data_IF_510702546018
#
_entry.id   IF_510702546018
#
_cell.length_a   1.000
_cell.length_b   1.000
_cell.length_c   1.000
_cell.angle_alpha   90.00
_cell.angle_beta   90.00
_cell.angle_gamma   90.00
#
_symmetry.space_group_name_H-M   'P 1'
#
loop_
_entity.id
_entity.type
_entity.pdbx_description
1 polymer ?
#
# COMPACT_ATOMS: atom_id res chain seq x y z
N UNK A 1 -12.52 -28.08 -40.79
CA UNK A 1 -12.25 -28.07 -39.59
C UNK A 1 -11.86 -26.86 -39.17
N UNK A 2 -11.10 -25.89 -40.13
CA UNK A 2 -10.21 -24.88 -39.76
C UNK A 2 -10.85 -23.47 -39.04
N UNK A 3 -11.97 -23.15 -39.80
CA UNK A 3 -12.89 -22.46 -39.92
C UNK A 3 -13.59 -21.66 -38.57
N UNK A 4 -13.61 -23.31 -38.07
CA UNK A 4 -14.57 -23.35 -36.23
C UNK A 4 -13.80 -22.94 -34.95
N UNK A 5 -11.86 -23.27 -35.42
CA UNK A 5 -11.13 -22.93 -34.71
C UNK A 5 -10.93 -21.65 -34.53
N UNK A 6 -10.88 -20.81 -35.57
CA UNK A 6 -10.73 -19.63 -35.88
C UNK A 6 -11.42 -18.86 -35.34
N UNK A 7 -12.88 -19.23 -35.73
CA UNK A 7 -14.28 -18.16 -35.20
C UNK A 7 -14.00 -18.79 -33.49
N UNK A 8 -14.27 -19.94 -32.86
CA UNK A 8 -13.84 -19.70 -31.61
C UNK A 8 -12.81 -19.07 -31.11
N UNK A 9 -11.71 -19.04 -30.90
CA UNK A 9 -10.73 -18.13 -30.79
C UNK A 9 -11.41 -16.37 -30.71
N UNK A 10 -12.15 -16.06 -31.67
CA UNK A 10 -12.67 -14.91 -32.22
C UNK A 10 -13.87 -14.40 -30.96
N UNK A 11 -14.67 -15.62 -31.19
CA UNK A 11 -15.54 -15.68 -29.98
C UNK A 11 -14.84 -15.35 -28.52
N UNK A 12 -13.80 -15.90 -28.13
CA UNK A 12 -13.20 -15.69 -26.69
C UNK A 12 -12.43 -14.57 -26.34
N UNK A 13 -12.08 -13.90 -27.41
CA UNK A 13 -11.01 -12.87 -27.75
C UNK A 13 -11.71 -11.56 -27.71
N UNK A 14 -13.52 -11.43 -28.36
CA UNK A 14 -14.38 -10.58 -27.77
C UNK A 14 -14.83 -10.44 -26.61
N UNK A 15 -15.08 -11.53 -25.62
CA UNK A 15 -15.88 -11.84 -24.00
C UNK A 15 -14.48 -11.05 -23.64
N UNK A 16 -13.23 -11.65 -23.50
CA UNK A 16 -12.14 -10.33 -23.11
C UNK A 16 -12.00 -9.22 -23.05
N UNK A 17 -11.91 -8.64 -24.04
CA UNK A 17 -12.49 -7.18 -24.45
C UNK A 17 -13.57 -6.31 -23.52
N UNK A 18 -14.82 -6.85 -24.00
CA UNK A 18 -16.00 -6.45 -22.73
C UNK A 18 -15.62 -6.33 -21.22
N UNK A 19 -14.80 -6.83 -20.85
CA UNK A 19 -14.75 -7.23 -19.59
C UNK A 19 -13.60 -6.03 -19.05
N UNK A 20 -12.72 -5.37 -19.98
CA UNK A 20 -11.73 -3.97 -19.80
C UNK A 20 -12.74 -2.79 -19.81
N UNK A 21 -13.02 -2.96 -20.70
CA UNK A 21 -14.49 -1.64 -21.57
C UNK A 21 -15.21 -1.16 -19.88
N UNK A 22 -16.10 -2.14 -19.27
CA UNK A 22 -16.35 -2.02 -17.79
C UNK A 22 -15.73 -1.12 -16.44
N UNK A 23 -14.84 -1.50 -17.09
CA UNK A 23 -13.49 -0.68 -15.54
C UNK A 23 -13.06 0.83 -15.63
N UNK A 24 -13.70 1.25 -16.76
CA UNK A 24 -13.76 2.98 -16.49
C UNK A 24 -15.38 3.42 -17.22
N UNK A 25 -15.59 3.40 -15.41
CA UNK A 25 -16.86 4.24 -14.95
C UNK A 25 -16.96 5.90 -15.69
N UNK A 26 -18.27 6.50 -15.57
CA UNK A 26 -18.71 7.52 -15.78
C UNK A 26 -18.33 8.94 -15.40
N UNK A 27 -17.74 10.11 -15.57
CA UNK A 27 -17.28 10.91 -15.05
C UNK A 27 -17.88 12.19 -14.36
N UNK A 28 -18.64 12.58 -13.20
CA UNK A 28 -19.03 13.12 -12.47
C UNK A 28 -19.23 14.64 -12.50
N UNK A 29 -20.36 15.61 -12.63
CA UNK A 29 -20.97 17.01 -13.03
C UNK A 29 -20.81 17.82 -11.85
N UNK A 30 -20.27 18.96 -12.16
CA UNK A 30 -20.06 19.83 -11.18
C UNK A 30 -20.96 20.72 -10.33
N UNK A 31 -20.94 20.87 -9.35
CA UNK A 31 -21.44 21.95 -8.47
C UNK A 31 -20.98 23.23 -7.91
N UNK A 32 -21.97 24.31 -7.69
CA UNK A 32 -21.75 25.50 -7.11
C UNK A 32 -21.98 26.15 -5.68
N UNK A 33 -20.57 26.25 -4.91
CA UNK A 33 -20.72 26.59 -3.22
C UNK A 33 -20.38 27.79 -2.90
N UNK A 34 -20.98 28.34 -2.41
CA UNK A 34 -20.75 29.86 -2.16
C UNK A 34 -20.81 30.24 -0.16
N UNK A 35 -19.36 31.18 -0.25
CA UNK A 35 -18.67 30.60 1.45
C UNK A 35 -18.33 32.31 1.69
N UNK A 36 -19.39 32.10 2.73
CA UNK A 36 -19.38 33.86 3.14
C UNK A 36 -18.24 33.70 4.39
N UNK A 37 -16.95 35.01 4.46
CA UNK A 37 -15.73 34.86 5.01
C UNK A 37 -15.66 36.23 5.66
N UNK A 38 -15.81 36.31 7.28
CA UNK A 38 -15.19 37.51 8.33
C UNK A 38 -14.20 37.92 8.10
N UNK A 39 -13.59 39.43 7.81
CA UNK A 39 -12.54 39.75 7.87
C UNK A 39 -12.43 40.39 9.47
N UNK A 40 -11.15 40.48 9.88
CA UNK A 40 -11.23 40.81 11.21
C UNK A 40 -10.25 41.96 10.90
N UNK A 41 -10.65 43.70 11.13
CA UNK A 41 -9.50 44.87 10.88
C UNK A 41 -9.07 45.37 12.28
N UNK A 42 -8.30 45.25 12.53
CA UNK A 42 -7.12 45.79 13.65
C UNK A 42 -7.14 47.09 12.99
N UNK A 43 -7.28 48.07 14.01
CA UNK A 43 -7.35 49.09 13.67
C UNK A 43 -6.88 50.21 14.67
N UNK A 44 -5.23 50.44 14.95
CA UNK A 44 -4.90 51.15 16.14
C UNK A 44 -4.92 52.51 15.75
N UNK A 45 -5.72 53.36 17.16
CA UNK A 45 -5.67 55.04 16.85
C UNK A 45 -5.14 55.26 17.96
N UNK A 46 -3.98 56.22 18.06
CA UNK A 46 -3.19 56.72 18.91
C UNK A 46 -3.79 58.21 19.17
N UNK A 47 -4.93 57.77 20.53
CA UNK A 47 -4.98 59.26 20.81
C UNK A 47 -4.76 58.98 22.49
N UNK A 48 -4.19 60.32 22.93
CA UNK A 48 -3.80 60.05 24.57
C UNK A 48 -2.98 59.20 25.01
N UNK A 49 -1.49 58.66 25.14
CA UNK A 49 -0.51 58.30 25.59
C UNK A 49 -1.39 56.50 25.83
N UNK A 50 -2.34 56.01 25.93
CA UNK A 50 -3.16 54.86 26.65
C UNK A 50 -3.40 54.00 25.24
N UNK A 51 -2.62 52.96 25.24
CA UNK A 51 -3.22 51.93 23.72
C UNK A 51 -4.69 51.51 24.25
N UNK A 52 -5.16 51.38 23.47
CA UNK A 52 -6.65 50.49 23.85
C UNK A 52 -7.22 50.08 22.50
N UNK A 53 -6.95 48.76 22.51
CA UNK A 53 -7.28 47.80 21.28
C UNK A 53 -8.65 47.53 21.07
N UNK A 54 -9.20 48.26 20.23
CA UNK A 54 -10.89 47.69 19.60
C UNK A 54 -11.09 46.87 18.70
N UNK A 55 -11.85 46.13 18.59
CA UNK A 55 -11.80 44.95 17.42
C UNK A 55 -13.05 45.12 16.77
N UNK A 56 -13.27 45.45 15.55
CA UNK A 56 -14.55 45.82 14.86
C UNK A 56 -14.77 44.50 13.60
N UNK A 57 -15.26 43.90 13.80
CA UNK A 57 -15.63 42.69 12.42
C UNK A 57 -16.45 43.26 11.69
N UNK A 58 -15.98 43.08 10.51
CA UNK A 58 -16.63 43.94 9.03
C UNK A 58 -16.85 42.60 8.51
N UNK A 59 -18.37 42.37 7.48
CA UNK A 59 -18.60 41.35 6.39
C UNK A 59 -18.33 41.92 5.30
N UNK A 60 -17.61 41.02 4.40
CA UNK A 60 -17.30 41.26 2.87
C UNK A 60 -18.06 40.52 2.56
N UNK A 61 -18.87 40.39 1.41
CA UNK A 61 -19.28 39.12 0.96
C UNK A 61 -18.53 39.66 -0.61
N UNK A 62 -17.77 38.29 -0.89
CA UNK A 62 -16.70 38.11 -1.71
C UNK A 62 -17.35 37.26 -3.19
N UNK A 63 -17.94 37.84 -3.86
CA UNK A 63 -18.25 37.08 -5.12
C UNK A 63 -17.33 36.35 -5.53
N UNK A 64 -16.25 35.00 -5.37
CA UNK A 64 -15.09 34.44 -6.34
C UNK A 64 -16.29 33.28 -7.22
N UNK A 65 -15.85 33.52 -8.70
CA UNK A 65 -16.08 33.00 -9.23
C UNK A 65 -14.33 31.67 -9.30
N UNK A 66 -15.23 30.33 -8.48
CA UNK A 66 -13.91 29.19 -8.48
C UNK A 66 -14.40 28.58 -9.85
N UNK A 67 -13.07 28.85 -10.26
CA UNK A 67 -12.39 27.56 -11.40
C UNK A 67 -12.32 26.49 -10.73
N UNK A 68 -12.86 25.01 -10.74
CA UNK A 68 -12.61 24.06 -9.97
C UNK A 68 -11.26 23.71 -10.37
N UNK A 69 -10.59 23.97 -9.07
CA UNK A 69 -9.22 23.22 -9.20
C UNK A 69 -9.54 21.57 -9.25
N UNK A 70 -9.11 20.92 -9.66
CA UNK A 70 -8.92 18.97 -9.67
C UNK A 70 -8.54 18.82 -8.05
N UNK A 71 -9.59 17.93 -7.50
CA UNK A 71 -10.13 17.64 -6.37
C UNK A 71 -8.60 17.73 -6.01
N UNK A 72 -7.75 18.39 -5.29
CA UNK A 72 -6.92 18.27 -4.18
C UNK A 72 -7.29 16.81 -3.08
N UNK A 73 -6.47 15.89 -4.33
CA UNK A 73 -6.21 14.55 -3.44
C UNK A 73 -6.25 14.80 -1.75
N UNK A 74 -7.01 14.08 -1.36
CA UNK A 74 -7.29 13.57 0.28
C UNK A 74 -6.13 13.44 0.38
N UNK A 75 -5.70 14.15 1.60
CA UNK A 75 -4.03 13.76 1.82
C UNK A 75 -4.64 12.06 2.86
N UNK A 76 -3.84 11.29 2.13
CA UNK A 76 -3.98 9.75 2.20
C UNK A 76 -4.40 9.26 3.89
N UNK A 77 -5.35 8.73 4.12
CA UNK A 77 -5.34 8.37 5.75
C UNK A 77 -3.94 8.24 6.06
N UNK A 78 -3.59 8.77 7.29
CA UNK A 78 -2.12 8.03 7.70
C UNK A 78 -2.41 6.49 8.10
N UNK A 79 -1.93 5.86 7.35
CA UNK A 79 -1.57 4.69 7.56
C UNK A 79 -1.59 4.46 9.29
N UNK A 80 -1.44 3.46 9.65
CA UNK A 80 -1.39 3.36 11.00
C UNK A 80 0.37 3.23 11.61
N UNK A 81 1.03 3.65 12.45
CA UNK A 81 2.03 3.44 12.12
C UNK A 81 2.51 2.06 12.88
N UNK A 82 3.04 1.76 12.04
CA UNK A 82 3.90 0.05 12.09
C UNK A 82 4.73 0.07 13.37
N UNK A 83 3.87 -0.13 14.98
CA UNK A 83 4.57 -0.77 15.71
C UNK A 83 5.76 -1.93 15.29
N UNK A 84 6.89 -1.26 15.68
CA UNK A 84 7.69 -2.21 15.01
C UNK A 84 8.00 -3.18 16.89
N UNK A 85 7.46 -4.64 16.14
CA UNK A 85 7.52 -5.93 16.86
C UNK A 85 8.59 -6.61 16.96
N UNK A 86 9.58 -7.22 17.33
CA UNK A 86 10.18 -8.33 17.70
C UNK A 86 9.57 -8.89 17.51
N UNK A 87 8.24 -9.66 17.30
CA UNK A 87 7.31 -11.08 17.19
C UNK A 87 6.94 -10.97 15.27
N UNK A 88 6.88 -12.07 14.68
CA UNK A 88 6.41 -11.96 13.66
C UNK A 88 5.45 -13.01 13.65
N UNK A 89 4.06 -12.89 13.48
CA UNK A 89 3.19 -14.02 13.08
C UNK A 89 2.82 -14.29 12.13
N UNK A 90 2.88 -16.04 11.56
CA UNK A 90 3.04 -16.35 10.29
C UNK A 90 1.60 -17.08 10.49
N UNK A 91 0.74 -16.71 9.18
CA UNK A 91 -0.70 -17.61 9.05
C UNK A 91 -0.27 -18.45 7.96
N UNK A 92 -0.57 -20.18 8.53
CA UNK A 92 -0.30 -21.04 8.03
C UNK A 92 -1.67 -21.58 7.09
N UNK A 93 -1.76 -22.31 6.26
CA UNK A 93 -3.03 -22.65 5.97
C UNK A 93 -3.10 -23.96 6.49
N UNK A 94 -2.51 -24.90 6.54
CA UNK A 94 -3.07 -25.98 7.35
C UNK A 94 -1.45 -26.04 8.75
N UNK A 95 -2.33 -27.24 9.45
CA UNK A 95 -1.66 -27.79 10.48
C UNK A 95 -0.46 -28.56 10.08
N UNK A 96 1.05 -28.61 10.85
CA UNK A 96 1.79 -29.61 10.53
C UNK A 96 1.37 -31.40 11.24
N UNK A 97 1.17 -32.22 10.04
CA UNK A 97 1.12 -33.63 10.68
C UNK A 97 2.15 -33.97 12.25
N UNK A 98 3.46 -33.99 12.07
CA UNK A 98 4.44 -33.89 13.09
C UNK A 98 5.39 -32.72 12.64
N UNK A 99 6.27 -32.99 14.24
CA UNK A 99 7.22 -32.20 13.96
C UNK A 99 8.61 -32.43 13.87
N UNK A 100 8.06 -33.95 13.79
CA UNK A 100 9.75 -34.88 13.89
C UNK A 100 10.23 -34.77 12.84
N UNK A 101 11.45 -34.36 12.22
CA UNK A 101 12.05 -33.70 11.59
C UNK A 101 12.36 -35.19 10.02
N UNK A 102 12.35 -36.35 10.80
CA UNK A 102 12.76 -37.29 9.95
C UNK A 102 11.34 -38.08 8.95
N UNK A 103 10.43 -37.79 9.94
CA UNK A 103 9.04 -38.64 9.55
C UNK A 103 7.73 -37.22 8.63
N UNK A 104 7.90 -36.15 9.36
CA UNK A 104 7.51 -35.12 7.91
C UNK A 104 8.07 -35.44 6.83
N UNK A 105 6.35 -35.13 5.56
CA UNK A 105 6.69 -34.32 4.34
C UNK A 105 5.89 -33.27 3.72
N UNK A 106 5.06 -32.88 4.85
CA UNK A 106 4.67 -31.77 4.75
C UNK A 106 4.79 -30.65 4.86
N UNK A 107 4.69 -29.31 3.50
CA UNK A 107 5.20 -27.75 3.60
C UNK A 107 4.93 -27.52 4.92
N UNK A 108 3.93 -27.64 5.27
CA UNK A 108 3.76 -27.11 7.05
C UNK A 108 4.49 -27.45 8.03
N UNK A 109 5.12 -28.84 7.93
CA UNK A 109 5.85 -28.90 8.84
C UNK A 109 7.36 -28.27 8.76
N UNK A 110 7.91 -28.33 7.56
CA UNK A 110 9.02 -28.07 6.94
C UNK A 110 9.24 -26.27 7.36
N UNK A 111 8.17 -25.86 7.06
CA UNK A 111 8.00 -23.97 7.62
C UNK A 111 8.37 -24.13 8.77
N UNK A 112 7.76 -25.14 9.71
CA UNK A 112 7.75 -25.01 11.43
C UNK A 112 9.27 -25.46 11.56
N UNK A 113 10.27 -26.81 11.14
CA UNK A 113 10.85 -27.13 11.25
C UNK A 113 12.14 -25.99 10.88
N UNK A 114 12.39 -25.74 9.37
CA UNK A 114 12.97 -24.69 9.08
C UNK A 114 13.67 -23.30 10.06
N UNK A 115 12.56 -23.46 10.89
CA UNK A 115 13.01 -22.00 11.67
C UNK A 115 13.67 -23.01 13.64
N UNK A 116 13.24 -23.98 13.77
CA UNK A 116 14.03 -24.62 14.82
C UNK A 116 15.21 -25.63 14.31
N UNK A 117 15.44 -26.64 13.46
CA UNK A 117 16.45 -27.22 12.94
C UNK A 117 16.86 -26.44 11.88
N UNK A 118 17.77 -25.06 12.28
CA UNK A 118 18.69 -24.81 10.81
C UNK A 118 19.72 -26.12 10.03
N UNK A 119 19.86 -26.08 9.05
CA UNK A 119 20.90 -27.09 8.38
C UNK A 119 22.42 -26.43 8.98
N UNK A 120 23.11 -27.06 7.93
CA UNK A 120 24.55 -26.64 7.71
C UNK A 120 24.58 -25.25 6.60
N UNK A 121 23.80 -25.29 5.80
CA UNK A 121 23.91 -24.25 4.93
C UNK A 121 21.92 -24.32 4.00
N UNK A 122 21.71 -23.06 3.51
CA UNK A 122 20.48 -22.96 3.32
C UNK A 122 20.92 -21.92 1.75
N UNK A 123 19.39 -21.46 1.24
CA UNK A 123 19.69 -20.41 0.83
C UNK A 123 19.34 -18.76 1.20
N UNK A 124 19.37 -17.85 0.70
CA UNK A 124 19.34 -16.26 1.04
C UNK A 124 17.76 -15.96 -0.21
N UNK A 125 17.65 -14.69 0.21
CA UNK A 125 16.18 -14.40 -0.60
C UNK A 125 16.95 -13.77 -2.22
N UNK A 126 18.27 -14.12 -2.54
CA UNK A 126 18.68 -13.97 -3.50
C UNK A 126 18.86 -15.24 -4.44
N UNK A 127 18.40 -16.51 -3.91
CA UNK A 127 18.82 -17.57 -3.92
C UNK A 127 20.39 -18.01 -4.24
N UNK A 128 21.12 -17.45 -3.18
CA UNK A 128 22.56 -17.89 -2.74
C UNK A 128 22.61 -18.71 -2.05
N UNK A 129 23.48 -19.57 -2.35
CA UNK A 129 24.10 -20.80 -0.93
C UNK A 129 24.43 -19.63 -0.16
N UNK A 130 24.33 -19.74 0.93
CA UNK A 130 24.72 -19.47 2.46
C UNK A 130 25.10 -20.38 3.65
N UNK A 131 26.28 -20.49 4.03
CA UNK A 131 26.62 -20.88 5.54
C UNK A 131 25.67 -20.50 6.61
N UNK A 132 25.11 -21.52 7.22
CA UNK A 132 24.29 -21.27 8.20
C UNK A 132 24.36 -21.89 9.69
N UNK A 133 26.02 -22.42 10.10
CA UNK A 133 26.18 -22.08 11.22
C UNK A 133 27.60 -23.43 11.16
N UNK A 134 27.78 -24.73 9.94
CA UNK A 134 28.75 -25.53 10.03
C UNK A 134 30.06 -24.84 9.51
N UNK A 135 31.07 -24.96 10.87
CA UNK A 135 32.42 -24.57 10.23
C UNK A 135 33.21 -25.32 8.53
N UNK A 136 33.10 -24.25 7.90
CA UNK A 136 33.53 -24.82 6.38
C UNK A 136 32.76 -24.35 5.25
N UNK A 137 33.64 -24.17 4.28
CA UNK A 137 33.16 -23.42 3.25
C UNK A 137 32.05 -24.24 2.05
N UNK A 138 30.91 -23.54 1.30
CA UNK A 138 29.97 -23.60 0.86
C UNK A 138 30.58 -24.67 -0.08
N UNK A 139 30.14 -26.00 -0.65
CA UNK A 139 30.73 -27.03 -1.46
C UNK A 139 30.45 -26.31 -2.96
N UNK A 140 31.36 -26.32 -3.62
CA UNK A 140 31.92 -25.68 -4.97
C UNK A 140 32.49 -26.99 -5.43
N UNK A 141 32.01 -26.74 -7.09
CA UNK A 141 33.31 -28.03 -8.20
C UNK A 141 34.57 -27.63 -8.13
N UNK A 142 35.16 -26.21 -7.73
CA UNK A 142 36.42 -26.13 -7.25
C UNK A 142 37.09 -26.53 -5.75
N UNK A 143 36.22 -26.78 -4.57
CA UNK A 143 36.26 -27.53 -3.36
C UNK A 143 36.52 -28.93 -3.12
N UNK A 144 35.66 -29.58 -4.66
CA UNK A 144 35.70 -31.25 -4.40
C UNK A 144 34.07 -31.60 -3.81
N UNK A 145 33.35 -30.68 -3.94
CA UNK A 145 32.17 -30.60 -3.01
C UNK A 145 30.95 -31.57 -3.99
#
# INVERSE_FOLDING_TARGET
MLASKRLAVLVVLVMLATTILAACGPTPEPEVIIQTVPVEVTKVITEEGEERTIVETVVVEVEKEVTPVPPTDVPPTPMPEMVESDTIVFAMQQEPDTLHPLISSMTAASQVLGALIMGCMGQDDAAEWVNLGCDGEIPTLENGG
#
